data_IF_561358115240
#
_entry.id   IF_561358115240
#
_cell.length_a   1.000
_cell.length_b   1.000
_cell.length_c   1.000
_cell.angle_alpha   90.00
_cell.angle_beta   90.00
_cell.angle_gamma   90.00
#
_symmetry.space_group_name_H-M   'P 1'
#
loop_
_entity.id
_entity.type
_entity.pdbx_description
1 polymer ?
#
# COMPACT_ATOMS: atom_id res chain seq x y z
N UNK A 1 -0.10 18.61 -31.99
CA UNK A 1 -0.44 19.81 -30.82
C UNK A 1 -1.92 19.41 -30.74
N UNK A 2 -2.11 19.38 -29.40
CA UNK A 2 -1.56 19.44 -28.38
C UNK A 2 -2.75 19.12 -26.86
N UNK A 3 -1.65 17.70 -26.54
CA UNK A 3 -2.43 16.96 -25.00
C UNK A 3 -1.46 17.47 -23.66
N UNK A 4 -0.15 18.41 -23.73
CA UNK A 4 0.36 18.26 -22.93
C UNK A 4 -0.84 19.79 -21.77
N UNK A 5 -1.46 20.02 -22.00
CA UNK A 5 -2.51 21.09 -21.46
C UNK A 5 -3.45 20.76 -20.23
N UNK A 6 -3.54 19.61 -20.12
CA UNK A 6 -4.62 19.09 -18.94
C UNK A 6 -3.98 18.49 -18.00
N UNK A 7 -2.80 18.41 -18.12
CA UNK A 7 -2.40 17.74 -16.65
C UNK A 7 -2.26 19.06 -15.62
N UNK A 8 -2.08 20.71 -15.90
CA UNK A 8 -1.86 21.46 -14.88
C UNK A 8 -3.07 21.74 -14.42
N UNK A 9 -4.50 21.02 -14.62
CA UNK A 9 -5.78 21.93 -14.20
C UNK A 9 -6.62 20.79 -13.06
N UNK A 10 -5.72 19.81 -12.94
CA UNK A 10 -6.63 18.68 -11.82
C UNK A 10 -6.02 19.15 -10.46
N UNK A 11 -6.34 20.36 -10.08
CA UNK A 11 -6.57 20.41 -8.60
C UNK A 11 -6.92 19.16 -7.35
N UNK A 12 -7.97 18.32 -8.09
CA UNK A 12 -8.54 17.33 -7.38
C UNK A 12 -8.49 16.21 -8.36
N UNK A 13 -8.46 15.09 -7.85
CA UNK A 13 -8.68 13.25 -7.86
C UNK A 13 -10.00 13.14 -7.51
N UNK A 14 -10.76 12.54 -8.40
CA UNK A 14 -11.81 11.87 -7.93
C UNK A 14 -11.78 10.10 -8.00
N UNK A 15 -12.57 9.60 -7.12
CA UNK A 15 -12.48 8.24 -6.85
C UNK A 15 -10.36 7.71 -6.68
N UNK A 16 -9.85 8.01 -5.84
CA UNK A 16 -9.07 7.80 -5.93
C UNK A 16 -8.50 6.15 -5.60
N UNK A 17 -9.63 5.41 -5.25
CA UNK A 17 -8.97 4.16 -4.99
C UNK A 17 -9.56 3.38 -6.27
N UNK A 18 -8.38 2.50 -6.54
CA UNK A 18 -8.59 1.54 -7.64
C UNK A 18 -9.90 0.22 -7.09
N UNK A 19 -9.21 -0.85 -5.69
CA UNK A 19 -9.67 -1.46 -5.12
C UNK A 19 -9.49 -1.81 -3.70
N UNK A 20 -9.99 -2.46 -3.00
CA UNK A 20 -9.35 -2.51 -1.56
C UNK A 20 -8.81 -4.31 -1.66
N UNK A 21 -7.71 -4.83 -1.35
CA UNK A 21 -7.20 -6.56 -1.55
C UNK A 21 -7.06 -6.80 -0.25
N UNK A 22 -8.01 -8.27 -0.04
CA UNK A 22 -7.46 -8.85 1.48
C UNK A 22 -6.33 -10.04 0.74
N UNK A 23 -5.28 -9.89 1.72
CA UNK A 23 -4.23 -10.83 1.64
C UNK A 23 -4.10 -11.52 2.69
N UNK A 24 -3.90 -12.75 2.57
CA UNK A 24 -3.75 -14.16 3.96
C UNK A 24 -2.16 -14.36 3.87
N UNK A 25 -2.18 -15.73 4.70
CA UNK A 25 -0.84 -15.96 4.88
C UNK A 25 -0.89 -17.32 5.07
N UNK A 26 -0.31 -18.26 4.51
CA UNK A 26 -1.13 -19.68 4.33
C UNK A 26 -0.13 -20.77 4.75
N UNK A 27 0.21 -21.38 5.77
CA UNK A 27 1.62 -22.14 5.79
C UNK A 27 1.91 -22.71 4.80
N UNK A 28 1.44 -23.14 3.96
CA UNK A 28 2.20 -24.09 2.98
C UNK A 28 2.08 -23.69 1.92
N UNK A 29 1.18 -22.36 1.65
CA UNK A 29 1.57 -21.53 -0.01
C UNK A 29 1.80 -20.37 0.63
N UNK A 30 1.61 -20.41 1.40
CA UNK A 30 2.30 -18.46 1.29
C UNK A 30 1.34 -17.24 1.79
N UNK A 31 1.90 -16.05 1.23
CA UNK A 31 1.11 -15.32 0.65
C UNK A 31 -0.13 -15.66 -0.33
N UNK A 32 -1.67 -15.51 -0.35
CA UNK A 32 -2.51 -15.81 -0.95
C UNK A 32 -3.67 -14.37 -1.07
N UNK A 33 -4.28 -14.06 -2.12
CA UNK A 33 -5.13 -13.28 -2.24
C UNK A 33 -6.59 -13.99 -1.59
N UNK A 34 -6.92 -13.32 -0.83
CA UNK A 34 -8.14 -13.74 -0.27
C UNK A 34 -9.63 -13.15 -0.86
N UNK A 35 -10.24 -11.65 -0.91
CA UNK A 35 -10.90 -11.19 -1.47
C UNK A 35 -10.04 -10.00 -2.22
N UNK A 36 -10.89 -9.32 -3.47
CA UNK A 36 -10.68 -8.18 -3.94
C UNK A 36 -12.11 -7.41 -4.65
N UNK A 37 -12.02 -6.08 -3.82
CA UNK A 37 -13.29 -5.32 -3.93
C UNK A 37 -13.04 -3.99 -4.99
N UNK A 38 -13.61 -3.18 -5.68
CA UNK A 38 -14.16 -4.05 -6.68
C UNK A 38 -13.26 -5.29 -7.55
N UNK A 39 -13.65 -6.53 -7.98
CA UNK A 39 -13.28 -7.78 -8.70
C UNK A 39 -12.92 -7.17 -10.00
N UNK A 40 -11.70 -7.71 -10.20
CA UNK A 40 -10.96 -7.53 -11.62
C UNK A 40 -11.93 -8.70 -12.82
N UNK A 41 -12.22 -10.02 -12.29
CA UNK A 41 -13.20 -10.55 -12.60
C UNK A 41 -14.28 -10.85 -12.19
N UNK A 42 -15.16 -10.98 -12.74
CA UNK A 42 -16.92 -11.00 -12.00
C UNK A 42 -16.84 -12.53 -11.59
N UNK A 43 -17.52 -12.63 -9.84
CA UNK A 43 -17.32 -14.14 -9.68
C UNK A 43 -15.95 -14.60 -8.99
N UNK A 44 -15.01 -13.46 -8.87
CA UNK A 44 -13.71 -14.09 -8.66
C UNK A 44 -12.96 -13.39 -8.25
N UNK A 45 -13.15 -13.24 -6.71
CA UNK A 45 -12.72 -12.02 -6.02
C UNK A 45 -11.22 -12.37 -5.57
N UNK A 46 -10.66 -13.40 -5.86
CA UNK A 46 -9.16 -13.56 -5.43
C UNK A 46 -8.57 -13.78 -6.70
N UNK A 47 -8.70 -13.41 -8.12
CA UNK A 47 -8.25 -12.95 -9.04
C UNK A 47 -7.90 -11.73 -9.57
N UNK A 48 -6.40 -11.60 -9.46
CA UNK A 48 -5.87 -10.30 -9.64
C UNK A 48 -5.37 -10.44 -11.05
N UNK A 49 -4.89 -8.92 -11.60
CA UNK A 49 -3.83 -8.90 -13.22
C UNK A 49 -3.02 -9.60 -12.44
N UNK A 50 -2.27 -9.97 -13.98
CA UNK A 50 -1.17 -11.09 -13.77
C UNK A 50 -0.07 -10.03 -13.56
N UNK A 51 -0.01 -8.92 -13.89
CA UNK A 51 0.91 -7.77 -13.68
C UNK A 51 1.36 -7.83 -12.19
N UNK A 52 0.44 -7.59 -11.86
CA UNK A 52 0.44 -7.95 -9.80
C UNK A 52 0.21 -9.38 -9.16
N UNK A 53 1.03 -9.97 -9.83
CA UNK A 53 0.66 -11.69 -9.41
C UNK A 53 2.16 -11.70 -7.86
N UNK A 54 3.33 -10.74 -7.46
CA UNK A 54 3.43 -10.43 -6.76
C UNK A 54 3.30 -9.65 -5.51
N UNK A 55 2.00 -9.17 -5.85
CA UNK A 55 1.10 -8.25 -4.71
C UNK A 55 1.04 -8.87 -3.73
N UNK A 56 0.62 -10.46 -3.27
CA UNK A 56 0.64 -11.15 -1.95
C UNK A 56 2.05 -11.01 -1.23
N UNK A 57 3.04 -11.30 -2.12
CA UNK A 57 4.42 -11.13 -1.15
C UNK A 57 4.82 -9.53 -0.91
N UNK A 58 4.47 -8.31 -1.50
CA UNK A 58 4.92 -7.23 -1.43
C UNK A 58 3.48 -6.60 -0.08
N UNK A 59 2.60 -7.24 -0.26
CA UNK A 59 1.50 -6.76 1.22
C UNK A 59 1.59 -7.23 2.35
N UNK A 60 2.48 -8.86 2.34
CA UNK A 60 2.92 -8.91 3.74
C UNK A 60 4.48 -9.32 3.71
N UNK A 61 5.47 -8.72 3.91
CA UNK A 61 6.78 -8.90 3.33
C UNK A 61 7.45 -9.83 4.43
N UNK A 62 8.38 -10.49 4.17
CA UNK A 62 9.09 -11.64 5.20
C UNK A 62 9.41 -10.93 6.52
N UNK A 63 9.19 -11.52 7.61
CA UNK A 63 9.11 -10.91 8.74
C UNK A 63 8.16 -10.04 9.47
N UNK A 64 7.46 -10.32 8.50
CA UNK A 64 6.08 -9.32 8.93
C UNK A 64 5.23 -10.22 10.37
N UNK A 65 5.67 -11.58 10.70
CA UNK A 65 5.32 -12.10 11.52
C UNK A 65 5.60 -12.09 13.02
N UNK A 66 6.44 -11.37 12.72
CA UNK A 66 7.60 -10.44 13.88
C UNK A 66 6.73 -9.23 14.96
N UNK A 67 5.96 -8.95 13.73
CA UNK A 67 4.72 -7.12 14.49
C UNK A 67 3.56 -7.57 14.59
N UNK A 68 2.94 -7.17 15.50
CA UNK A 68 1.30 -7.05 15.63
C UNK A 68 0.41 -6.76 14.40
N UNK A 69 1.08 -5.56 14.36
CA UNK A 69 0.64 -4.66 12.70
C UNK A 69 1.73 -3.75 12.41
N UNK A 70 1.59 -3.49 11.41
CA UNK A 70 2.64 -2.80 10.68
C UNK A 70 1.82 -2.01 9.20
N UNK A 71 2.22 -0.83 8.93
CA UNK A 71 1.69 -0.51 7.33
C UNK A 71 2.64 -0.23 6.49
N UNK A 72 2.66 -0.70 5.42
CA UNK A 72 4.08 -0.75 4.28
C UNK A 72 3.37 -0.05 2.97
N UNK A 73 4.25 0.95 2.38
CA UNK A 73 3.83 1.45 1.04
C UNK A 73 5.12 0.75 -0.01
N UNK A 74 4.09 0.63 -1.18
CA UNK A 74 4.88 -0.44 -2.61
C UNK A 74 4.08 0.49 -4.03
N UNK A 75 4.47 0.16 -4.83
CA UNK A 75 3.96 0.50 -6.40
C UNK A 75 3.70 -0.81 -7.02
N UNK A 76 2.99 -0.59 -7.71
CA UNK A 76 2.42 -1.42 -8.68
C UNK A 76 2.36 -1.06 -10.17
N UNK A 77 2.31 -1.82 -11.02
CA UNK A 77 2.22 -1.13 -12.53
C UNK A 77 0.91 -1.02 -12.59
N UNK A 78 0.33 0.09 -13.27
CA UNK A 78 -1.38 0.12 -13.51
C UNK A 78 -1.93 -1.35 -14.74
N UNK A 79 -2.41 -1.94 -14.73
CA UNK A 79 -3.10 -2.90 -15.39
C UNK A 79 -3.60 -2.79 -16.50
N UNK A 80 -3.95 -1.13 -16.59
CA UNK A 80 -4.86 -0.87 -17.86
C UNK A 80 -3.86 0.14 -18.69
N UNK A 81 -3.00 0.90 -18.23
CA UNK A 81 -1.58 1.61 -18.83
C UNK A 81 -0.55 1.43 -18.22
N UNK A 82 0.51 0.90 -19.13
CA UNK A 82 1.82 0.06 -18.83
C UNK A 82 2.76 1.33 -18.24
N UNK A 83 2.32 2.39 -19.23
CA UNK A 83 3.04 3.68 -18.71
C UNK A 83 3.07 4.00 -17.62
N UNK A 84 1.95 3.87 -16.08
CA UNK A 84 1.79 4.30 -15.27
C UNK A 84 1.98 2.99 -14.18
N UNK A 85 2.38 3.75 -12.71
CA UNK A 85 2.00 3.16 -11.43
C UNK A 85 0.60 3.60 -11.35
N UNK A 86 0.11 2.68 -9.99
CA UNK A 86 -0.87 2.52 -8.91
C UNK A 86 0.18 2.21 -7.90
N UNK A 87 -0.57 2.97 -6.69
CA UNK A 87 0.23 2.94 -5.16
C UNK A 87 -0.69 2.24 -4.49
N UNK A 88 0.21 1.55 -3.57
CA UNK A 88 -0.45 0.16 -2.61
C UNK A 88 -0.11 0.65 -1.10
N UNK A 89 -1.10 0.85 -0.09
CA UNK A 89 -0.69 1.15 1.18
C UNK A 89 -1.46 -0.55 1.82
N UNK A 90 -0.35 -1.04 2.18
CA UNK A 90 -1.03 -2.10 2.88
C UNK A 90 -1.02 -2.18 4.41
N UNK A 91 -1.98 -2.17 5.41
CA UNK A 91 -2.12 -2.33 6.57
C UNK A 91 -2.10 -4.23 7.03
N UNK A 92 -1.09 -4.59 7.77
CA UNK A 92 -1.29 -6.31 8.13
C UNK A 92 -1.22 -5.91 9.06
N UNK A 93 -2.39 -7.01 10.20
CA UNK A 93 -2.21 -7.44 11.50
C UNK A 93 -2.64 -8.71 11.75
N UNK A 94 -2.12 -9.32 12.94
CA UNK A 94 -2.15 -10.47 13.72
C UNK A 94 -2.95 -10.76 14.85
N UNK A 95 -3.92 -11.45 14.60
CA UNK A 95 -4.85 -12.14 15.93
C UNK A 95 -4.73 -13.37 16.55
N UNK A 96 -4.27 -13.82 17.94
CA UNK A 96 -4.41 -15.37 17.97
C UNK A 96 -5.86 -15.72 17.35
N UNK A 97 -5.58 -17.22 17.39
CA UNK A 97 -6.61 -17.81 16.78
C UNK A 97 -7.93 -17.68 17.47
N UNK A 98 -8.06 -17.86 18.88
CA UNK A 98 -8.73 -17.56 19.69
C UNK A 98 -9.84 -16.73 19.74
N UNK A 99 -8.97 -15.30 19.49
CA UNK A 99 -10.39 -14.24 18.46
C UNK A 99 -10.71 -14.57 17.03
N UNK A 100 -10.90 -15.30 16.34
CA UNK A 100 -11.59 -15.70 15.63
C UNK A 100 -13.06 -16.68 15.69
N UNK A 101 -13.19 -16.25 14.72
CA UNK A 101 -15.18 -16.69 15.13
C UNK A 101 -15.23 -17.90 14.02
N UNK A 102 -14.55 -18.04 13.04
CA UNK A 102 -14.57 -18.70 11.90
C UNK A 102 -13.41 -19.51 11.54
N UNK A 103 -13.27 -20.41 12.43
CA UNK A 103 -12.00 -21.38 12.27
C UNK A 103 -11.61 -22.42 11.56
N UNK A 104 -11.12 -22.53 10.55
CA UNK A 104 -10.99 -23.08 9.36
C UNK A 104 -9.27 -24.27 9.49
N UNK A 105 -9.68 -25.22 8.94
CA UNK A 105 -8.59 -26.54 9.40
C UNK A 105 -7.36 -26.04 8.77
N UNK A 106 -7.09 -25.34 8.18
CA UNK A 106 -5.93 -24.42 7.73
C UNK A 106 -5.02 -23.36 8.76
N UNK A 107 -5.85 -23.14 9.66
CA UNK A 107 -5.81 -21.99 10.70
C UNK A 107 -4.54 -23.08 11.94
N UNK A 108 -3.69 -23.56 11.53
CA UNK A 108 -2.57 -24.54 12.30
C UNK A 108 -1.53 -23.65 13.03
N UNK A 109 -1.52 -22.24 12.67
CA UNK A 109 -0.72 -21.59 13.54
C UNK A 109 -1.21 -21.08 15.39
N UNK A 110 -0.82 -20.56 15.99
CA UNK A 110 -0.97 -19.63 16.63
C UNK A 110 -1.76 -18.18 16.23
N UNK A 111 -1.50 -17.59 15.72
CA UNK A 111 -2.13 -16.42 15.20
C UNK A 111 -2.59 -16.92 13.85
N UNK A 112 -3.71 -15.82 13.21
CA UNK A 112 -4.12 -15.61 11.66
C UNK A 112 -3.38 -14.07 11.68
N UNK A 113 -2.22 -14.16 10.45
CA UNK A 113 -1.98 -13.11 9.86
C UNK A 113 -2.45 -12.77 8.52
N UNK A 114 -3.52 -11.47 8.48
CA UNK A 114 -3.64 -10.93 7.20
C UNK A 114 -3.13 -9.55 7.00
N UNK A 115 -3.70 -9.10 6.00
CA UNK A 115 -3.40 -7.66 5.24
C UNK A 115 -4.41 -7.36 4.33
N UNK A 116 -4.60 -5.64 4.66
CA UNK A 116 -5.70 -5.37 4.07
C UNK A 116 -4.79 -3.71 2.89
N UNK A 117 -4.75 -4.52 1.85
CA UNK A 117 -3.99 -3.83 0.65
C UNK A 117 -5.35 -2.33 -0.05
N UNK A 118 -4.85 -1.08 -0.56
CA UNK A 118 -5.78 -0.13 -1.09
C UNK A 118 -4.88 0.40 -1.82
N UNK A 119 -5.68 0.33 -3.21
CA UNK A 119 -4.36 0.33 -4.67
C UNK A 119 -5.40 1.80 -4.53
N UNK A 120 -4.16 2.93 -5.41
CA UNK A 120 -4.58 4.03 -5.39
C UNK A 120 -4.13 4.35 -6.51
N UNK A 121 -5.15 5.59 -7.19
CA UNK A 121 -4.46 6.25 -8.56
C UNK A 121 -3.57 7.20 -8.57
N UNK A 122 -3.09 7.79 -7.08
CA UNK A 122 -2.45 8.59 -6.70
C UNK A 122 -1.47 8.21 -5.58
N UNK A 123 -0.33 8.79 -4.98
CA UNK A 123 0.47 8.28 -4.02
C UNK A 123 0.06 8.35 -2.69
N UNK A 124 -1.46 8.18 -1.92
CA UNK A 124 -1.86 8.34 -0.66
C UNK A 124 -1.31 8.11 0.00
N UNK A 125 -0.26 7.95 0.05
CA UNK A 125 0.40 6.58 1.74
C UNK A 125 0.12 6.80 2.83
N UNK A 126 0.86 7.91 3.40
CA UNK A 126 0.56 8.50 4.65
C UNK A 126 -1.02 9.03 5.02
N UNK A 127 -1.67 9.85 3.98
CA UNK A 127 -2.74 10.17 4.25
C UNK A 127 -3.75 8.97 4.28
N UNK A 128 -3.46 7.97 3.78
CA UNK A 128 -4.69 6.93 3.86
C UNK A 128 -4.04 5.61 5.08
N UNK A 129 -2.74 5.21 5.04
CA UNK A 129 -2.13 4.72 6.51
C UNK A 129 -3.20 5.09 7.54
N UNK A 130 -3.43 5.93 8.30
CA UNK A 130 -3.91 6.13 9.54
C UNK A 130 -5.48 5.57 9.32
N UNK A 131 -5.96 6.19 8.25
CA UNK A 131 -7.48 5.75 8.09
C UNK A 131 -7.88 4.39 7.58
N UNK A 132 -6.74 3.71 7.15
CA UNK A 132 -6.74 2.32 6.65
C UNK A 132 -6.44 1.13 7.91
N UNK A 133 -5.69 1.63 8.56
CA UNK A 133 -5.09 1.24 9.94
C UNK A 133 -6.15 1.21 10.89
N UNK A 134 -7.15 1.98 11.28
CA UNK A 134 -8.91 2.08 12.36
C UNK A 134 -9.63 1.49 11.36
N UNK A 135 -9.66 1.57 10.04
CA UNK A 135 -10.96 0.46 9.37
C UNK A 135 -10.03 -1.14 9.46
N UNK A 136 -8.89 -1.40 8.94
CA UNK A 136 -8.23 -2.60 9.13
C UNK A 136 -8.78 -2.79 10.82
N UNK A 137 -8.15 -2.50 11.78
CA UNK A 137 -8.38 -2.77 13.27
C UNK A 137 -9.56 -3.09 13.40
N UNK A 138 -10.83 -2.44 13.29
CA UNK A 138 -12.21 -2.87 13.03
C UNK A 138 -12.37 -3.75 12.32
N UNK A 139 -12.03 -4.45 11.23
CA UNK A 139 -12.38 -5.65 10.54
C UNK A 139 -11.70 -6.53 11.53
N UNK A 140 -10.46 -6.47 11.96
CA UNK A 140 -9.80 -7.60 12.84
C UNK A 140 -10.92 -7.76 14.09
N UNK A 141 -11.48 -6.84 14.42
CA UNK A 141 -12.03 -7.29 15.68
C UNK A 141 -13.69 -7.56 16.12
N UNK A 142 -13.82 -8.02 14.42
CA UNK A 142 -15.16 -8.64 14.10
C UNK A 142 -14.99 -10.42 14.58
N UNK A 143 -13.66 -10.52 14.00
CA UNK A 143 -13.09 -12.25 13.69
C UNK A 143 -13.98 -12.80 12.80
N UNK A 144 -14.80 -12.56 12.10
CA UNK A 144 -15.09 -13.05 11.33
C UNK A 144 -14.73 -12.41 9.81
N UNK A 145 -13.18 -13.25 8.93
CA UNK A 145 -12.92 -12.84 8.27
C UNK A 145 -13.71 -12.84 6.20
N UNK A 146 -14.64 -13.46 6.70
CA UNK A 146 -15.65 -13.63 5.54
C UNK A 146 -16.46 -12.62 5.07
N UNK A 147 -16.88 -11.78 6.12
CA UNK A 147 -17.45 -10.55 6.27
C UNK A 147 -16.62 -9.70 5.55
N UNK A 148 -16.92 -9.32 4.78
CA UNK A 148 -15.78 -7.84 3.89
C UNK A 148 -16.96 -6.87 3.92
N UNK A 149 -18.25 -6.27 3.99
CA UNK A 149 -18.76 -5.48 4.19
C UNK A 149 -18.39 -4.17 4.27
N UNK A 150 -17.59 -3.71 5.74
CA UNK A 150 -16.65 -3.06 6.36
C UNK A 150 -15.95 -2.64 5.47
N UNK A 151 -14.82 -3.23 4.25
CA UNK A 151 -14.11 -3.08 3.74
C UNK A 151 -14.79 -2.36 2.22
N UNK A 152 -15.71 -3.25 1.88
CA UNK A 152 -16.59 -2.45 0.74
C UNK A 152 -16.95 -1.12 1.01
N UNK A 153 -17.39 -0.54 2.34
CA UNK A 153 -17.79 0.11 2.68
C UNK A 153 -16.86 1.61 2.76
N UNK A 154 -16.04 1.03 3.16
CA UNK A 154 -14.66 2.00 3.15
C UNK A 154 -13.89 2.65 1.76
N UNK A 155 -13.91 1.41 0.88
CA UNK A 155 -14.04 1.33 -0.41
C UNK A 155 -14.54 2.92 -0.93
N UNK A 156 -16.07 2.82 -1.45
CA UNK A 156 -17.26 3.67 -1.28
C UNK A 156 -17.12 4.72 -0.64
N UNK A 157 -16.77 5.01 0.77
CA UNK A 157 -16.32 6.36 1.61
C UNK A 157 -15.22 7.03 0.58
N UNK A 158 -14.06 6.17 1.10
CA UNK A 158 -12.77 6.50 0.35
C UNK A 158 -13.15 6.90 -1.31
N UNK A 159 -13.68 6.77 -2.16
CA UNK A 159 -13.89 7.15 -3.42
C UNK A 159 -15.18 8.26 -3.93
N UNK A 160 -15.61 8.18 -2.49
CA UNK A 160 -16.83 9.51 -2.30
C UNK A 160 -16.47 10.48 -1.48
N UNK A 161 -14.81 10.84 -1.22
CA UNK A 161 -14.22 11.96 -1.31
C UNK A 161 -12.64 12.17 -1.85
N UNK A 162 -12.84 13.74 -2.85
CA UNK A 162 -11.89 14.00 -4.13
C UNK A 162 -11.10 13.95 -2.69
N UNK A 163 -9.85 13.76 -3.55
CA UNK A 163 -8.49 14.32 -3.40
C UNK A 163 -7.43 15.50 -4.05
N UNK A 164 -6.87 16.40 -3.10
CA UNK A 164 -6.12 17.09 -3.64
C UNK A 164 -4.55 16.92 -3.89
N UNK A 165 -3.70 17.19 -4.70
CA UNK A 165 -2.20 16.54 -5.23
C UNK A 165 -1.57 17.37 -3.75
N UNK A 166 -1.67 18.07 -2.93
CA UNK A 166 -0.87 18.36 -1.61
C UNK A 166 -0.92 17.17 -1.17
N UNK A 167 -2.06 16.66 -0.66
CA UNK A 167 -2.27 15.64 -0.15
C UNK A 167 -1.38 14.41 -0.10
N UNK A 168 -0.96 14.59 -1.25
CA UNK A 168 0.29 13.15 -1.23
C UNK A 168 1.35 13.36 -0.05
N UNK A 169 1.85 14.37 0.42
CA UNK A 169 2.54 14.94 1.44
C UNK A 169 1.92 14.79 2.84
N UNK A 170 0.75 14.26 3.16
CA UNK A 170 0.84 13.51 4.34
C UNK A 170 0.70 12.65 5.31
N UNK A 171 1.78 12.74 6.22
CA UNK A 171 2.20 11.51 7.01
C UNK A 171 3.30 11.54 6.65
N UNK A 172 3.70 12.43 5.98
CA UNK A 172 5.46 12.43 5.61
C UNK A 172 6.00 13.54 6.78
N UNK A 173 6.94 13.25 7.13
CA UNK A 173 7.83 14.23 8.06
C UNK A 173 9.44 14.10 7.36
N UNK A 174 9.42 14.93 6.80
CA UNK A 174 11.12 15.31 7.04
C UNK A 174 11.91 16.06 8.10
N UNK A 175 11.10 16.16 8.75
CA UNK A 175 11.64 16.67 10.42
C UNK A 175 12.13 14.96 11.10
N UNK A 176 10.74 14.15 11.32
CA UNK A 176 11.63 13.28 11.75
C UNK A 176 12.53 12.19 11.12
N UNK A 177 12.69 12.33 9.73
CA UNK A 177 14.59 12.02 9.01
C UNK A 177 15.42 12.41 9.53
N UNK A 178 15.05 13.76 9.73
CA UNK A 178 16.46 14.29 9.78
C UNK A 178 16.53 13.99 11.95
N UNK A 179 15.70 13.77 12.38
CA UNK A 179 15.68 13.55 13.94
C UNK A 179 16.67 12.09 14.18
N UNK A 180 15.82 11.42 13.13
CA UNK A 180 15.88 10.20 13.35
C UNK A 180 18.30 9.69 12.70
N UNK A 181 17.86 10.72 11.46
CA UNK A 181 18.86 10.60 10.55
C UNK A 181 20.40 11.04 11.03
N UNK A 182 20.14 12.20 11.45
CA UNK A 182 20.95 13.64 11.69
C UNK A 182 21.59 14.28 10.28
N UNK A 183 23.07 13.99 10.36
CA UNK A 183 23.75 14.12 9.21
C UNK A 183 23.73 13.27 8.09
N UNK A 184 23.09 11.56 8.20
CA UNK A 184 23.19 10.58 6.86
C UNK A 184 22.16 10.54 6.13
N UNK A 185 20.67 11.75 6.75
CA UNK A 185 19.67 12.53 5.90
C UNK A 185 19.89 12.19 4.66
N UNK A 186 21.73 13.85 4.79
CA UNK A 186 21.60 14.59 3.58
C UNK A 186 22.80 13.42 2.71
N UNK A 187 23.65 12.20 3.83
CA UNK A 187 24.07 10.97 2.77
C UNK A 187 23.36 10.01 1.62
N UNK A 188 22.13 10.01 2.58
CA UNK A 188 20.83 9.60 2.06
C UNK A 188 20.52 10.15 0.50
N UNK A 189 20.33 11.13 1.17
CA UNK A 189 19.59 12.45 -0.21
C UNK A 189 20.85 12.51 -1.46
N UNK A 190 21.98 12.58 -0.83
CA UNK A 190 23.24 12.43 -1.78
C UNK A 190 23.16 11.10 -2.79
N UNK A 191 23.00 10.21 -2.00
CA UNK A 191 23.10 8.81 -2.84
C UNK A 191 21.70 8.90 -4.18
N UNK A 192 20.50 9.49 -3.44
CA UNK A 192 19.90 9.72 -4.30
C UNK A 192 19.94 10.21 -6.05
N UNK A 193 20.77 11.90 -5.55
CA UNK A 193 21.20 12.56 -6.48
C UNK A 193 22.11 11.73 -7.04
N UNK A 194 23.19 11.18 -6.94
CA UNK A 194 23.46 10.76 -7.82
C UNK A 194 23.39 9.31 -8.38
N UNK A 195 21.86 8.71 -8.96
CA UNK A 195 21.11 8.37 -9.93
C UNK A 195 21.70 6.62 -9.78
N UNK A 196 22.36 6.56 -8.63
CA UNK A 196 22.89 4.82 -8.75
C UNK A 196 21.65 3.87 -8.52
N UNK A 197 22.21 2.42 -8.76
CA UNK A 197 20.94 1.40 -8.19
C UNK A 197 21.46 1.29 -6.69
N UNK A 198 20.55 1.32 -6.02
CA UNK A 198 21.30 1.89 -4.52
C UNK A 198 19.71 0.38 -4.21
N UNK A 199 19.92 -0.80 -3.05
CA UNK A 199 19.08 -1.53 -2.59
C UNK A 199 19.57 -0.59 -0.77
N UNK A 200 17.80 -0.96 -0.79
CA UNK A 200 18.00 -0.55 0.77
C UNK A 200 16.70 -1.83 1.65
N UNK A 201 17.49 -1.90 2.67
CA UNK A 201 16.80 -3.06 3.96
C UNK A 201 16.71 -2.43 4.96
N UNK A 202 15.58 -2.78 6.25
CA UNK A 202 15.56 -2.60 7.20
C UNK A 202 14.07 -3.02 7.66
N UNK A 203 14.49 -3.39 8.88
CA UNK A 203 13.00 -3.57 9.81
C UNK A 203 12.63 -2.81 10.58
N UNK A 204 11.50 -2.64 11.17
CA UNK A 204 10.33 -2.64 10.32
C UNK A 204 9.58 -2.33 9.11
N UNK A 205 9.51 -2.73 7.81
CA UNK A 205 9.22 -2.23 6.82
C UNK A 205 8.67 -1.19 6.52
N UNK A 206 7.56 -0.87 7.32
CA UNK A 206 6.69 0.09 7.46
C UNK A 206 7.33 1.47 7.78
N UNK A 207 8.44 1.22 8.84
CA UNK A 207 9.23 2.60 8.70
C UNK A 207 10.34 2.73 7.88
N UNK A 208 10.66 1.58 7.12
CA UNK A 208 12.06 2.03 6.55
C UNK A 208 11.24 2.50 5.45
N UNK A 209 9.72 1.91 4.50
CA UNK A 209 8.95 2.99 3.62
C UNK A 209 8.44 4.13 3.55
N UNK A 210 8.14 4.55 4.87
CA UNK A 210 7.79 5.83 5.31
C UNK A 210 9.31 6.86 5.58
N UNK A 211 10.12 5.88 5.44
CA UNK A 211 11.81 6.92 5.68
C UNK A 211 12.16 6.86 4.11
N UNK A 212 11.76 6.31 3.22
CA UNK A 212 12.44 6.43 2.20
C UNK A 212 10.72 7.42 1.19
N UNK A 213 9.52 6.81 1.46
CA UNK A 213 8.97 8.46 1.14
C UNK A 213 9.37 9.64 1.32
N UNK A 214 9.99 9.68 2.56
CA UNK A 214 9.87 11.37 3.36
C UNK A 214 11.71 11.50 2.83
N UNK A 215 12.50 10.82 2.05
CA UNK A 215 13.68 10.98 2.05
C UNK A 215 13.51 11.25 -0.01
N UNK A 216 12.28 11.09 -0.40
CA UNK A 216 12.05 11.53 -2.07
C UNK A 216 11.07 12.51 -1.91
N UNK A 217 10.22 12.77 -0.71
CA UNK A 217 10.02 13.88 -1.18
C UNK A 217 11.04 15.17 -0.96
N UNK A 218 11.87 15.16 -0.25
CA UNK A 218 13.19 15.95 -0.58
C UNK A 218 13.09 16.49 -2.23
N UNK A 219 12.67 15.44 -3.41
CA UNK A 219 12.95 16.23 -4.61
C UNK A 219 11.57 16.94 -4.77
N UNK A 220 12.08 17.79 -5.09
CA UNK A 220 10.32 18.67 -5.44
C UNK A 220 9.32 18.13 -6.14
N UNK A 221 8.55 17.97 -6.27
CA UNK A 221 7.25 17.57 -6.80
C UNK A 221 7.24 15.88 -7.11
N UNK A 222 8.15 14.96 -6.59
CA UNK A 222 8.64 13.85 -6.81
C UNK A 222 7.31 13.30 -6.44
N UNK A 223 6.68 13.05 -5.73
CA UNK A 223 5.84 11.92 -4.73
C UNK A 223 4.47 12.56 -6.24
N UNK A 224 4.29 14.11 -5.91
CA UNK A 224 3.42 14.23 -6.81
C UNK A 224 3.19 13.70 -8.72
N UNK A 225 4.57 13.82 -9.09
CA UNK A 225 4.60 13.53 -10.63
C UNK A 225 5.36 12.13 -10.77
N UNK A 226 6.36 12.64 -10.22
CA UNK A 226 8.45 11.57 -10.13
C UNK A 226 8.13 9.93 -10.10
N UNK A 227 7.20 9.66 -9.32
CA UNK A 227 6.41 8.22 -8.88
C UNK A 227 5.77 7.18 -10.15
N UNK A 228 5.13 8.60 -11.22
CA UNK A 228 4.45 8.01 -12.52
C UNK A 228 4.76 7.04 -12.73
N UNK A 229 6.22 6.69 -12.99
CA UNK A 229 6.64 5.20 -14.05
C UNK A 229 7.40 4.56 -13.27
N UNK A 230 7.63 4.44 -12.31
CA UNK A 230 8.22 3.47 -11.17
C UNK A 230 7.96 2.32 -10.73
N UNK A 231 6.80 1.60 -11.39
CA UNK A 231 6.59 0.10 -11.32
C UNK A 231 6.67 -0.16 -12.59
N UNK A 232 7.14 0.55 -14.07
CA UNK A 232 6.59 0.09 -15.36
C UNK A 232 7.41 -1.19 -15.75
N UNK A 233 7.16 -2.00 -16.17
CA UNK A 233 8.24 -2.73 -16.60
C UNK A 233 8.02 -2.70 -18.25
N UNK A 234 9.43 -2.11 -18.20
CA UNK A 234 9.43 -2.43 -19.64
C UNK A 234 10.24 -3.49 -20.03
N UNK A 235 9.42 -4.02 -20.87
CA UNK A 235 10.01 -5.00 -21.57
C UNK A 235 10.68 -4.48 -22.49
#
# INVERSE_FOLDING_TARGET
>A
MSNRGNILNMSYLNEPVLNIIVVGFHHKKGCQVEHCYPEFVPGKPSELPILWRYLPALALPDGSHNYLSDTIFFNLPDPTDPTRTVYGISCFRQIPVEQVTQKTEDMTRSSVQKSVCVICRAPLFGRLAVKMELVVRAWFMQGNFSETTLLEDAYKHLNSCPVQIDQTLEGLSVLKLVENWRHKALLLFKLLLLGRKVLIYGSPSGQLSTALLSLISLFPRCLEFGLSRSANVTV
#
